data_IF_497398729605
#
_entry.id   IF_497398729605
#
_cell.length_a   1.000
_cell.length_b   1.000
_cell.length_c   1.000
_cell.angle_alpha   90.00
_cell.angle_beta   90.00
_cell.angle_gamma   90.00
#
_symmetry.space_group_name_H-M   'P 1'
#
loop_
_entity.id
_entity.type
_entity.pdbx_description
1 polymer ?
#
# COMPACT_ATOMS: atom_id res chain seq x y z
N UNK A 1 -5.24 14.42 -3.69
CA UNK A 1 -4.29 13.57 -4.24
C UNK A 1 -4.99 12.27 -4.29
N UNK A 2 -4.69 11.31 -5.25
CA UNK A 2 -5.41 9.95 -5.27
C UNK A 2 -4.07 8.94 -4.86
N UNK A 3 -4.33 8.48 -3.43
CA UNK A 3 -3.11 7.17 -2.80
C UNK A 3 -2.84 6.28 -3.76
N UNK A 4 -4.15 5.68 -4.36
CA UNK A 4 -3.78 4.82 -5.07
C UNK A 4 -4.41 4.56 -6.69
N UNK A 5 -3.74 4.14 -7.42
CA UNK A 5 -4.51 3.55 -8.67
C UNK A 5 -5.12 3.07 -9.17
N UNK A 6 -5.79 3.16 -9.86
CA UNK A 6 -6.34 1.92 -10.87
C UNK A 6 -5.66 1.23 -11.43
N UNK A 7 -5.50 0.29 -10.97
CA UNK A 7 -4.63 -1.01 -12.33
C UNK A 7 -5.64 -1.91 -13.12
N UNK A 8 -4.84 -1.76 -14.30
CA UNK A 8 -5.76 -2.97 -15.22
C UNK A 8 -4.80 -4.33 -14.80
N UNK A 9 -5.82 -5.09 -14.72
CA UNK A 9 -6.00 -6.82 -14.63
C UNK A 9 -4.93 -7.45 -16.10
N UNK A 10 -3.88 -7.87 -15.45
CA UNK A 10 -3.03 -9.00 -16.52
C UNK A 10 -4.03 -9.89 -17.14
N UNK A 11 -3.65 -9.98 -18.67
CA UNK A 11 -4.39 -10.70 -19.34
C UNK A 11 -3.66 -11.93 -19.26
N UNK A 12 -4.58 -13.32 -19.05
CA UNK A 12 -3.82 -14.72 -19.29
C UNK A 12 -2.99 -14.81 -20.32
N UNK A 13 -1.89 -15.32 -20.42
CA UNK A 13 -1.21 -15.97 -21.83
C UNK A 13 -1.62 -16.83 -22.51
N UNK A 14 -1.30 -16.99 -23.90
CA UNK A 14 -2.28 -17.78 -24.57
C UNK A 14 -2.80 -19.01 -24.12
N UNK A 15 -1.56 -19.87 -23.80
CA UNK A 15 -1.38 -21.23 -22.92
C UNK A 15 -2.33 -21.03 -21.67
N UNK A 16 -2.15 -20.01 -20.88
CA UNK A 16 -2.96 -19.84 -19.61
C UNK A 16 -4.63 -19.47 -20.21
N UNK A 17 -5.27 -19.29 -20.89
CA UNK A 17 -6.50 -19.19 -21.65
C UNK A 17 -6.73 -20.54 -21.87
N UNK A 18 -5.98 -21.82 -22.37
CA UNK A 18 -6.49 -22.99 -22.72
C UNK A 18 -6.15 -24.38 -21.14
N UNK A 19 -5.71 -23.14 -19.90
CA UNK A 19 -5.68 -23.88 -18.82
C UNK A 19 -6.74 -23.00 -17.76
N UNK A 20 -7.44 -22.16 -18.18
CA UNK A 20 -8.23 -21.30 -17.02
C UNK A 20 -7.45 -20.79 -16.02
N UNK A 21 -5.89 -20.56 -16.25
CA UNK A 21 -5.00 -20.51 -15.17
C UNK A 21 -5.47 -18.59 -15.11
N UNK A 22 -5.74 -17.98 -13.96
CA UNK A 22 -5.56 -16.11 -14.43
C UNK A 22 -4.31 -16.20 -13.23
N UNK A 23 -3.78 -15.06 -14.20
CA UNK A 23 -2.43 -14.63 -13.23
C UNK A 23 -2.68 -14.30 -11.68
N UNK A 24 -2.09 -14.77 -10.77
CA UNK A 24 -1.65 -14.49 -9.16
C UNK A 24 -1.77 -13.47 -9.01
N UNK A 25 -0.90 -12.52 -9.97
CA UNK A 25 -0.60 -11.62 -9.19
C UNK A 25 -1.88 -10.31 -9.70
N UNK A 26 -2.55 -10.91 -10.28
CA UNK A 26 -4.48 -10.39 -10.19
C UNK A 26 -4.78 -9.85 -9.15
N UNK A 27 -4.68 -10.75 -7.93
CA UNK A 27 -5.05 -10.70 -6.60
C UNK A 27 -4.63 -9.50 -6.37
N UNK A 28 -3.39 -8.59 -6.08
CA UNK A 28 -3.30 -7.95 -6.09
C UNK A 28 -3.28 -6.31 -6.73
N UNK A 29 -3.51 -6.69 -7.71
CA UNK A 29 -4.47 -5.82 -8.65
C UNK A 29 -5.84 -5.44 -8.29
N UNK A 30 -6.59 -6.52 -7.65
CA UNK A 30 -8.07 -6.01 -7.79
C UNK A 30 -7.97 -6.09 -5.90
N UNK A 31 -6.60 -6.17 -4.80
CA UNK A 31 -6.67 -5.90 -3.43
C UNK A 31 -6.49 -3.99 -4.29
N UNK A 32 -5.41 -3.85 -4.69
CA UNK A 32 -5.21 -2.24 -5.08
C UNK A 32 -6.46 -1.46 -5.70
N UNK A 33 -7.26 -2.14 -6.41
CA UNK A 33 -8.78 -1.71 -6.95
C UNK A 33 -9.20 -1.51 -5.96
N UNK A 34 -9.98 -2.94 -5.47
CA UNK A 34 -10.41 -2.23 -3.81
C UNK A 34 -10.06 -0.69 -3.08
N UNK A 35 -8.68 -1.16 -2.77
CA UNK A 35 -8.38 0.05 -2.05
C UNK A 35 -9.04 1.58 -2.47
N UNK A 36 -8.62 1.42 -3.88
CA UNK A 36 -8.96 2.79 -5.00
C UNK A 36 -10.72 2.89 -4.42
N UNK A 37 -11.24 2.01 -4.81
CA UNK A 37 -13.19 2.27 -4.37
C UNK A 37 -13.02 2.46 -3.22
N UNK A 38 -12.63 2.18 -2.07
CA UNK A 38 -12.44 2.73 -0.97
C UNK A 38 -11.57 3.75 -0.14
N UNK A 39 -11.23 4.63 -0.98
CA UNK A 39 -9.85 5.52 -0.44
C UNK A 39 -10.72 6.23 0.27
N UNK A 40 -11.63 6.84 0.46
CA UNK A 40 -12.30 7.65 1.46
C UNK A 40 -12.37 7.53 2.37
N UNK A 41 -12.47 6.07 2.70
CA UNK A 41 -12.71 5.22 4.37
C UNK A 41 -12.03 3.84 4.06
N UNK A 42 -10.61 3.48 4.33
CA UNK A 42 -10.00 1.76 4.21
C UNK A 42 -10.77 1.60 4.72
N UNK A 43 -11.28 2.05 6.25
CA UNK A 43 -11.57 0.99 7.18
C UNK A 43 -13.03 0.25 6.77
N UNK A 44 -13.60 0.12 5.74
CA UNK A 44 -14.80 -0.35 5.23
C UNK A 44 -14.24 -1.65 4.13
N UNK A 45 -13.02 -1.84 4.19
CA UNK A 45 -11.92 -2.96 3.06
C UNK A 45 -12.01 -4.11 4.03
N UNK A 46 -12.95 -5.09 4.07
CA UNK A 46 -12.61 -6.29 5.03
C UNK A 46 -11.84 -7.38 5.12
N UNK A 47 -11.20 -8.11 5.68
CA UNK A 47 -10.96 -9.21 5.62
C UNK A 47 -10.89 -10.21 4.60
N UNK A 48 -12.67 -10.36 5.14
CA UNK A 48 -13.26 -11.15 3.79
C UNK A 48 -12.93 -10.66 2.33
N UNK A 49 -13.46 -9.56 1.96
CA UNK A 49 -12.85 -9.45 0.77
C UNK A 49 -11.82 -9.38 0.54
N UNK A 50 -10.50 -9.37 1.02
CA UNK A 50 -9.23 -9.76 0.80
C UNK A 50 -9.23 -11.01 0.49
N UNK A 51 -9.82 -11.86 1.19
CA UNK A 51 -9.51 -13.51 1.63
C UNK A 51 -10.22 -13.93 0.14
N UNK A 52 -11.89 -13.38 -0.11
CA UNK A 52 -12.90 -13.86 -1.22
C UNK A 52 -11.38 -13.42 -3.18
N UNK A 53 -11.11 -12.58 -2.51
CA UNK A 53 -9.83 -12.17 -3.89
C UNK A 53 -8.74 -13.36 -3.56
N UNK A 54 -8.38 -13.45 -2.32
CA UNK A 54 -7.05 -14.33 -2.28
C UNK A 54 -7.41 -16.39 -2.74
N UNK A 55 -8.84 -16.25 -2.33
CA UNK A 55 -9.46 -17.90 -2.88
C UNK A 55 -9.80 -18.15 -4.46
N UNK A 56 -10.22 -16.66 -4.93
CA UNK A 56 -10.57 -16.40 -6.43
C UNK A 56 -9.55 -16.78 -7.39
N UNK A 57 -8.54 -15.96 -6.90
CA UNK A 57 -6.65 -16.44 -7.35
C UNK A 57 -6.13 -17.79 -6.95
N UNK A 58 -6.63 -18.22 -6.02
CA UNK A 58 -5.88 -19.96 -5.34
C UNK A 58 -4.36 -18.66 -5.08
N UNK A 59 -4.18 -17.82 -4.51
CA UNK A 59 -2.76 -16.82 -3.93
C UNK A 59 -2.96 -17.26 -2.50
N UNK A 60 -1.76 -17.49 -2.40
CA UNK A 60 -1.76 -17.33 -0.84
C UNK A 60 -1.24 -15.91 -0.42
N UNK A 61 -2.33 -14.47 0.07
CA UNK A 61 -1.71 -13.83 0.44
C UNK A 61 -0.12 -13.49 1.43
N UNK A 62 -0.49 -14.11 2.68
CA UNK A 62 0.81 -14.45 3.35
C UNK A 62 1.87 -14.56 3.08
N UNK A 63 2.20 -15.87 2.06
CA UNK A 63 3.43 -15.62 2.12
C UNK A 63 3.86 -15.55 0.18
N UNK A 64 2.90 -14.63 -0.54
CA UNK A 64 3.22 -14.45 -1.93
C UNK A 64 3.61 -12.70 -2.01
N UNK A 65 4.13 -12.44 -2.99
CA UNK A 65 3.89 -11.04 -3.68
C UNK A 65 4.32 -10.25 -2.00
N UNK A 66 5.18 -10.28 -0.73
CA UNK A 66 5.87 -9.11 0.12
C UNK A 66 6.30 -8.07 -0.42
N UNK A 67 6.88 -7.50 -1.32
CA UNK A 67 7.19 -6.45 -2.19
C UNK A 67 6.20 -5.62 -2.41
N UNK A 68 5.23 -6.31 -2.64
CA UNK A 68 4.11 -6.01 -3.75
C UNK A 68 2.67 -5.23 -2.64
N UNK A 69 3.08 -6.07 -1.76
CA UNK A 69 1.72 -5.74 -0.73
C UNK A 69 2.95 -4.45 0.83
N UNK A 70 4.09 -4.49 0.38
CA UNK A 70 4.97 -3.30 1.54
C UNK A 70 4.74 -2.10 0.14
N UNK A 71 4.52 -2.64 -0.82
CA UNK A 71 4.38 -1.25 -1.91
C UNK A 71 3.00 -0.46 -1.66
N UNK A 72 1.97 -1.14 -1.01
CA UNK A 72 0.62 -0.86 -1.01
C UNK A 72 0.53 0.12 0.15
N UNK A 73 1.21 -0.42 1.17
CA UNK A 73 1.46 0.19 2.68
C UNK A 73 2.21 1.67 2.25
N UNK A 74 3.06 1.51 1.74
CA UNK A 74 3.89 2.54 1.89
C UNK A 74 3.07 3.85 0.90
N UNK A 75 3.29 3.55 -0.26
CA UNK A 75 2.03 4.25 -0.98
C UNK A 75 0.72 5.28 0.10
N UNK A 76 -0.06 4.53 1.13
CA UNK A 76 -0.68 5.40 1.87
C UNK A 76 0.31 6.24 3.39
N UNK A 77 1.37 5.45 3.59
CA UNK A 77 2.30 5.87 4.63
C UNK A 77 2.71 7.22 3.84
N UNK A 78 3.34 7.15 2.94
CA UNK A 78 4.07 8.65 2.29
C UNK A 78 2.99 9.66 1.66
N UNK A 79 1.36 9.20 1.69
CA UNK A 79 0.19 10.06 1.32
C UNK A 79 0.23 10.72 3.20
N UNK A 80 0.17 10.25 4.16
CA UNK A 80 -0.26 10.64 5.46
C UNK A 80 1.34 11.01 6.01
N UNK A 81 2.45 10.93 5.54
CA UNK A 81 3.53 11.78 6.42
C UNK A 81 3.78 13.48 5.28
N UNK A 82 3.23 13.52 4.22
CA UNK A 82 2.92 15.26 3.71
C UNK A 82 2.39 15.78 4.25
N UNK A 83 1.74 15.67 5.20
CA UNK A 83 1.54 17.43 6.11
C UNK A 83 2.17 17.04 7.40
N UNK A 84 3.21 15.92 7.47
CA UNK A 84 3.62 16.10 8.73
C UNK A 84 3.32 15.49 10.08
N UNK A 85 2.26 15.49 10.05
CA UNK A 85 1.39 14.72 11.47
C UNK A 85 0.77 13.34 11.03
N UNK A 86 0.63 12.34 12.16
CA UNK A 86 -0.27 11.39 11.61
C UNK A 86 -1.00 11.73 13.00
N UNK A 87 -2.14 11.58 12.31
CA UNK A 87 -3.68 11.82 13.44
C UNK A 87 -3.78 10.41 13.98
N UNK A 88 -4.81 9.76 15.11
CA UNK A 88 -5.42 8.26 15.39
C UNK A 88 -6.52 7.94 14.59
N UNK A 89 -6.58 8.68 13.34
CA UNK A 89 -7.50 7.90 12.64
C UNK A 89 -6.59 7.14 11.50
N UNK A 90 -5.82 7.83 11.25
CA UNK A 90 -4.70 7.27 10.54
C UNK A 90 -3.53 6.53 10.79
N UNK A 91 -3.59 6.05 12.13
CA UNK A 91 -2.94 4.88 13.02
C UNK A 91 -4.11 3.88 12.84
N UNK A 92 -5.37 4.48 13.61
CA UNK A 92 -6.41 2.94 13.18
C UNK A 92 -6.42 1.97 11.51
N UNK A 93 -6.46 3.42 10.32
CA UNK A 93 -5.80 2.91 9.11
C UNK A 93 -4.56 2.06 8.57
N UNK A 94 -3.45 2.42 9.30
CA UNK A 94 -2.24 1.69 9.59
C UNK A 94 -2.28 0.66 10.17
N UNK A 95 -3.37 0.17 11.14
CA UNK A 95 -3.07 -0.88 12.13
C UNK A 95 -4.33 -1.80 11.41
N UNK A 96 -5.07 -1.25 10.27
CA UNK A 96 -6.52 -1.87 9.57
C UNK A 96 -5.38 -2.37 8.29
N UNK A 97 -4.59 -1.62 7.61
CA UNK A 97 -4.01 -2.05 6.15
C UNK A 97 -3.14 -3.12 6.67
N UNK A 98 -2.33 -3.05 7.88
CA UNK A 98 -1.43 -4.15 8.52
C UNK A 98 -2.12 -5.25 8.33
N UNK A 99 -3.35 -5.64 9.16
CA UNK A 99 -4.22 -6.49 9.05
C UNK A 99 -4.27 -7.35 7.75
N UNK A 100 -5.20 -5.86 7.16
CA UNK A 100 -5.63 -6.72 5.34
C UNK A 100 -4.41 -7.31 4.55
N UNK A 101 -2.95 -6.58 5.06
CA UNK A 101 -2.15 -6.80 3.68
C UNK A 101 -1.12 -7.80 4.68
N UNK A 102 -2.03 -8.62 5.82
CA UNK A 102 -0.59 -9.43 6.48
C UNK A 102 0.92 -9.37 6.75
N UNK A 103 0.83 -8.12 6.73
CA UNK A 103 2.65 -6.86 7.34
C UNK A 103 2.59 -7.60 8.91
N UNK A 104 3.73 -7.65 9.06
CA UNK A 104 4.81 -7.23 10.68
C UNK A 104 5.12 -6.55 10.72
N UNK A 105 4.51 -6.11 12.34
CA UNK A 105 5.76 -4.77 12.85
C UNK A 105 6.63 -4.29 11.93
N UNK A 106 7.72 -5.25 12.18
CA UNK A 106 9.13 -5.01 11.53
C UNK A 106 9.18 -4.13 10.01
N UNK A 107 8.44 -4.41 8.86
CA UNK A 107 8.31 -3.76 8.19
C UNK A 107 7.52 -2.92 8.19
N UNK A 108 6.81 -2.86 8.93
CA UNK A 108 6.08 -1.10 8.52
C UNK A 108 6.75 0.21 9.69
N UNK A 109 7.88 -0.73 10.43
CA UNK A 109 8.13 0.30 11.21
C UNK A 109 9.87 0.65 10.57
N UNK A 110 10.31 -0.03 9.55
CA UNK A 110 10.84 0.01 8.33
C UNK A 110 10.35 0.97 7.31
N UNK A 111 9.37 0.86 6.71
CA UNK A 111 8.72 1.60 6.00
C UNK A 111 8.45 2.98 6.57
N UNK A 112 7.96 3.37 7.67
CA UNK A 112 6.84 4.60 8.43
C UNK A 112 8.83 5.21 8.65
N UNK A 113 9.62 4.55 9.28
CA UNK A 113 11.36 5.44 9.48
C UNK A 113 11.49 5.88 8.24
N UNK A 114 11.87 4.89 7.06
CA UNK A 114 12.13 5.31 5.38
C UNK A 114 11.56 6.40 4.87
N UNK A 115 10.39 6.39 5.51
CA UNK A 115 9.50 7.72 4.87
C UNK A 115 9.65 8.91 5.29
N UNK A 116 9.92 8.48 6.78
CA UNK A 116 10.45 9.75 7.57
C UNK A 116 11.17 10.64 7.52
N UNK A 117 12.24 9.45 7.00
CA UNK A 117 13.76 10.26 7.26
C UNK A 117 14.06 11.01 5.35
N UNK A 118 13.04 10.24 5.19
CA UNK A 118 12.56 11.40 3.55
C UNK A 118 12.12 12.49 3.75
N UNK A 119 11.63 12.55 4.02
CA UNK A 119 10.60 14.27 4.43
C UNK A 119 11.46 14.41 5.51
N UNK A 120 12.22 14.20 6.21
CA UNK A 120 13.55 15.04 6.97
C UNK A 120 14.29 15.78 5.72
N UNK A 121 14.98 14.94 5.04
CA UNK A 121 15.65 15.08 4.25
C UNK A 121 15.39 16.10 3.30
N UNK A 122 14.23 15.88 2.79
CA UNK A 122 14.07 17.21 1.97
C UNK A 122 13.08 18.13 2.74
N UNK A 123 12.91 18.91 4.19
CA UNK A 123 12.86 19.79 4.76
C UNK A 123 14.28 20.22 4.54
N UNK A 124 15.34 19.75 5.25
CA UNK A 124 16.58 19.96 5.57
C UNK A 124 17.43 20.81 3.91
N UNK A 125 16.36 19.50 2.75
CA UNK A 125 17.34 20.51 1.79
C UNK A 125 16.82 22.12 1.16
N UNK A 126 15.10 22.32 1.40
CA UNK A 126 14.28 23.46 1.51
C UNK A 126 14.69 24.14 1.88
N UNK A 127 15.12 24.13 3.52
CA UNK A 127 15.70 25.01 4.60
C UNK A 127 17.07 25.58 3.89
N UNK A 128 17.84 24.35 3.90
CA UNK A 128 19.26 25.30 2.94
C UNK A 128 19.11 25.86 1.88
N UNK A 129 18.59 25.63 0.78
CA UNK A 129 18.12 26.09 -0.16
C UNK A 129 17.62 27.51 0.03
N UNK A 130 16.69 27.82 0.73
CA UNK A 130 15.96 29.10 1.09
C UNK A 130 16.86 29.63 2.21
N UNK A 131 17.93 29.68 2.37
CA UNK A 131 18.85 30.42 2.88
C UNK A 131 18.89 30.90 4.61
N UNK A 132 17.80 30.36 4.92
CA UNK A 132 17.66 30.54 6.69
C UNK A 132 18.51 29.84 7.31
N UNK A 133 19.81 29.79 7.44
CA UNK A 133 20.16 29.63 8.49
C UNK A 133 20.70 30.99 9.11
N UNK A 134 19.34 31.20 10.01
CA UNK A 134 19.68 32.12 11.35
C UNK A 134 20.38 31.54 12.22
N UNK A 135 21.45 31.95 12.56
CA UNK A 135 22.71 31.59 13.94
C UNK A 135 21.84 32.64 14.74
#
# INVERSE_FOLDING_TARGET
MSIFRIKEKKKPSLIGKILKNTPKENALIEINNLLVKHENDLTKVTLEQIQEISDKYKSKLNNKFKTLRLDLFKQYATHCLKDHIIDDDEIKIFLHLKKLLHLNDIDIEQILDNEKMKVYDEEVKKSVADGELSQ
#
